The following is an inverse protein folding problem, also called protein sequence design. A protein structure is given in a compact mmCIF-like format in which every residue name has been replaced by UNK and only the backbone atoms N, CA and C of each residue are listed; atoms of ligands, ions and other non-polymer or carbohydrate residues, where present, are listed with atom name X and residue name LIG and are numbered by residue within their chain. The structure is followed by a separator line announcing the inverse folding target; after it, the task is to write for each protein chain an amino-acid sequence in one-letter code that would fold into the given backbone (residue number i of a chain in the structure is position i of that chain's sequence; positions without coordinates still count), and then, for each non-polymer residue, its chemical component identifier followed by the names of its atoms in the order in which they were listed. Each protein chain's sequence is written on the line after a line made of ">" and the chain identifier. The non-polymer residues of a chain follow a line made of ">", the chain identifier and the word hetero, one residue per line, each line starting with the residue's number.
data_IF_056277841651
#
_entry.id   IF_056277841651
#
_cell.length_a   1.000
_cell.length_b   1.000
_cell.length_c   1.000
_cell.angle_alpha   90.00
_cell.angle_beta   90.00
_cell.angle_gamma   90.00
#
_symmetry.space_group_name_H-M   'P 1'
#
loop_
_entity.id
_entity.type
_entity.pdbx_description
1 polymer ?
#
# COMPACT_ATOMS: atom_id res chain seq x y z
N UNK A 1 -15.66 -3.62 -16.46
CA UNK A 1 -14.29 -2.95 -16.98
C UNK A 1 -13.75 -2.26 -15.50
N UNK A 2 -12.62 -2.14 -15.53
CA UNK A 2 -11.97 -0.85 -14.37
C UNK A 2 -12.07 0.15 -15.41
N UNK A 3 -12.86 1.30 -14.52
CA UNK A 3 -12.83 2.60 -14.50
C UNK A 3 -11.90 3.03 -14.28
N UNK A 4 -11.00 3.54 -15.83
CA UNK A 4 -9.88 4.99 -14.90
C UNK A 4 -10.42 6.16 -15.44
N UNK A 5 -10.18 6.63 -14.07
CA UNK A 5 -10.58 8.14 -14.03
C UNK A 5 -9.23 8.68 -14.92
N UNK A 6 -9.64 9.30 -16.36
CA UNK A 6 -8.98 10.45 -16.89
C UNK A 6 -8.59 11.63 -16.49
N UNK A 7 -8.90 11.96 -15.38
CA UNK A 7 -8.23 13.09 -14.72
C UNK A 7 -7.14 12.39 -13.53
N UNK A 8 -6.99 11.53 -13.18
CA UNK A 8 -5.37 10.67 -12.69
C UNK A 8 -4.64 10.79 -13.38
N UNK A 9 -2.87 11.49 -12.86
CA UNK A 9 -1.89 11.25 -13.78
C UNK A 9 -1.42 9.87 -13.97
N UNK A 10 -1.94 8.38 -13.30
CA UNK A 10 -1.38 7.44 -13.69
C UNK A 10 -2.71 6.24 -13.84
N UNK A 11 -2.89 5.37 -14.50
CA UNK A 11 -4.05 4.76 -14.76
C UNK A 11 -4.09 4.21 -13.25
N UNK A 12 -5.63 4.57 -12.93
CA UNK A 12 -6.41 4.32 -11.52
C UNK A 12 -7.44 3.12 -11.96
N UNK A 13 -7.06 1.85 -11.13
CA UNK A 13 -8.18 1.03 -11.03
C UNK A 13 -9.04 0.95 -9.97
N UNK A 14 -10.40 1.44 -9.51
CA UNK A 14 -11.39 2.08 -8.33
C UNK A 14 -12.04 0.34 -8.28
N UNK A 15 -12.14 -0.13 -7.24
CA UNK A 15 -13.15 -0.98 -6.88
C UNK A 15 -14.00 -1.18 -5.96
N UNK A 16 -14.97 -1.24 -5.33
CA UNK A 16 -16.14 -1.11 -4.56
C UNK A 16 -15.30 -2.17 -3.03
N UNK A 17 -14.90 -3.43 -3.69
CA UNK A 17 -14.61 -4.29 -2.70
C UNK A 17 -13.48 -5.40 -3.25
N UNK A 18 -12.85 -5.74 -2.91
CA UNK A 18 -11.64 -6.99 -2.94
C UNK A 18 -11.25 -7.71 -2.23
N UNK A 19 -10.85 -9.01 -2.04
CA UNK A 19 -10.07 -9.61 -1.36
C UNK A 19 -8.68 -9.07 -0.84
N UNK A 20 -7.46 -8.36 -1.38
CA UNK A 20 -6.22 -7.56 -1.29
C UNK A 20 -6.81 -6.91 -2.82
N UNK A 21 -5.64 -5.37 -2.57
CA UNK A 21 -5.77 -4.53 -4.08
C UNK A 21 -4.11 -5.41 -3.97
N UNK A 22 -3.09 -5.77 -3.35
CA UNK A 22 -1.84 -6.10 -3.78
C UNK A 22 -2.30 -7.35 -4.42
N UNK A 23 -2.93 -8.46 -4.25
CA UNK A 23 -3.45 -9.86 -4.53
C UNK A 23 -4.03 -9.36 -5.93
N UNK A 24 -4.80 -8.50 -5.95
CA UNK A 24 -5.67 -8.38 -7.35
C UNK A 24 -4.99 -7.51 -8.17
N UNK A 25 -3.74 -7.00 -8.06
CA UNK A 25 -2.75 -6.03 -9.02
C UNK A 25 -1.57 -7.12 -9.43
N UNK A 26 -1.50 -8.37 -8.51
CA UNK A 26 -0.48 -9.33 -8.74
C UNK A 26 -0.92 -9.88 -9.78
N UNK A 27 -2.12 -10.47 -9.87
CA UNK A 27 -3.18 -11.58 -10.60
C UNK A 27 -3.26 -10.64 -12.16
N UNK A 28 -3.48 -9.17 -11.55
CA UNK A 28 -3.53 -8.30 -12.60
C UNK A 28 -1.83 -8.40 -13.80
N UNK A 29 -1.05 -8.45 -13.24
CA UNK A 29 0.28 -8.52 -14.08
C UNK A 29 0.58 -9.09 -14.17
N UNK A 30 0.29 -10.45 -13.88
CA UNK A 30 0.46 -11.69 -14.42
C UNK A 30 0.02 -12.26 -15.54
N UNK A 31 -1.25 -11.73 -16.13
CA UNK A 31 -2.21 -11.83 -17.14
C UNK A 31 -2.22 -10.90 -18.12
N UNK A 32 -1.56 -9.77 -17.74
CA UNK A 32 -1.36 -8.05 -18.52
C UNK A 32 -0.12 -7.35 -18.54
N UNK A 33 0.24 -6.85 -19.20
CA UNK A 33 1.57 -5.83 -19.41
C UNK A 33 0.42 -4.54 -18.57
N UNK A 34 0.95 -4.49 -17.30
CA UNK A 34 0.49 -3.30 -16.77
C UNK A 34 1.56 -2.02 -16.67
N UNK A 35 1.35 -0.97 -16.74
CA UNK A 35 1.82 0.24 -16.68
C UNK A 35 3.03 0.24 -15.28
N UNK A 36 4.03 1.38 -15.27
CA UNK A 36 4.74 1.23 -14.30
C UNK A 36 3.36 2.82 -13.18
N UNK A 37 3.45 2.96 -12.03
CA UNK A 37 2.58 3.58 -11.40
C UNK A 37 1.15 3.15 -11.35
N UNK A 38 0.69 1.61 -12.02
CA UNK A 38 -0.53 1.57 -11.99
C UNK A 38 -1.33 1.64 -10.41
N UNK A 39 -2.55 2.19 -9.94
CA UNK A 39 -2.53 2.13 -8.86
C UNK A 39 -4.10 1.16 -8.73
N UNK A 40 -4.15 0.06 -8.19
CA UNK A 40 -5.45 -0.42 -7.43
C UNK A 40 -6.17 0.29 -6.07
N UNK A 41 -6.88 0.93 -6.28
CA UNK A 41 -7.70 1.84 -5.13
C UNK A 41 -8.96 0.75 -4.87
N UNK A 42 -8.95 0.62 -3.75
CA UNK A 42 -10.21 -0.31 -2.87
C UNK A 42 -11.05 0.38 -1.99
N UNK A 43 -12.37 0.20 -1.89
CA UNK A 43 -13.27 0.96 -0.78
C UNK A 43 -13.29 -0.34 0.35
N UNK A 44 -12.86 -1.50 0.18
CA UNK A 44 -13.12 -2.25 1.08
C UNK A 44 -12.04 -3.44 0.58
N UNK A 45 -11.78 -4.14 2.04
CA UNK A 45 -10.93 -5.67 1.91
C UNK A 45 -11.36 -6.21 2.69
N UNK A 46 -11.91 -7.50 2.17
CA UNK A 46 -12.40 -8.40 2.80
C UNK A 46 -11.35 -9.36 3.71
N UNK A 47 -10.25 -9.64 2.86
CA UNK A 47 -8.41 -10.31 3.40
C UNK A 47 -7.58 -9.40 3.18
N UNK A 48 -7.98 -8.21 3.93
CA UNK A 48 -6.34 -7.30 3.64
C UNK A 48 -5.14 -7.87 4.40
N UNK A 49 -4.18 -7.68 3.87
CA UNK A 49 -2.44 -8.58 3.92
C UNK A 49 -1.77 -7.53 4.89
N UNK A 50 -1.34 -7.79 6.00
CA UNK A 50 -0.12 -6.99 6.82
C UNK A 50 0.84 -7.47 6.41
N UNK A 51 2.33 -7.17 6.81
CA UNK A 51 3.51 -8.04 6.88
C UNK A 51 3.45 -9.59 8.11
N UNK A 52 4.62 -10.45 7.40
CA UNK A 52 4.25 -11.65 7.92
C UNK A 52 2.73 -12.71 7.89
N UNK A 53 2.52 -12.84 9.53
CA UNK A 53 0.96 -13.61 9.61
C UNK A 53 0.04 -12.10 10.25
N UNK A 54 0.29 -10.69 9.24
CA UNK A 54 -0.75 -10.10 10.46
C UNK A 54 -1.68 -9.64 9.30
N UNK A 55 -2.85 -9.54 9.83
CA UNK A 55 -4.19 -9.12 8.32
C UNK A 55 -4.38 -7.74 8.85
N UNK A 56 -4.80 -7.26 7.69
CA UNK A 56 -5.03 -5.68 7.62
C UNK A 56 -6.95 -5.25 8.06
N UNK A 57 -6.79 -4.99 8.78
CA UNK A 57 -8.34 -4.87 8.99
C UNK A 57 -9.02 -3.68 8.71
N UNK A 58 -9.98 -3.39 7.64
CA UNK A 58 -10.80 -2.32 7.94
C UNK A 58 -12.16 -2.03 7.70
N UNK A 59 -13.26 -0.91 7.97
CA UNK A 59 -14.07 -0.52 7.45
C UNK A 59 -14.54 -0.27 5.99
N UNK A 60 -15.47 -0.73 5.46
CA UNK A 60 -15.98 0.07 4.34
C UNK A 60 -15.47 1.30 3.88
N UNK A 61 -14.89 2.65 3.25
CA UNK A 61 -14.77 3.84 2.86
C UNK A 61 -14.16 4.62 4.09
N UNK A 62 -13.64 4.08 5.52
CA UNK A 62 -13.33 4.27 6.56
C UNK A 62 -11.75 4.81 6.64
N UNK A 63 -11.22 3.84 5.15
CA UNK A 63 -9.74 3.72 4.82
C UNK A 63 -9.36 4.33 3.74
N UNK A 64 -7.99 4.35 3.25
CA UNK A 64 -7.38 4.79 2.04
C UNK A 64 -6.61 3.35 1.70
N UNK A 65 -7.13 2.39 1.18
CA UNK A 65 -6.85 1.24 0.50
C UNK A 65 -6.20 1.20 -0.49
N UNK A 66 -4.89 1.18 -0.97
CA UNK A 66 -4.52 0.84 -2.73
C UNK A 66 -3.33 0.06 -2.58
N UNK A 67 -3.06 -0.27 -3.77
CA UNK A 67 -1.89 -1.00 -3.97
C UNK A 67 -1.19 -0.38 -5.65
N UNK A 68 0.39 -0.15 -5.68
CA UNK A 68 0.92 0.62 -6.93
C UNK A 68 1.77 -0.48 -7.11
N UNK A 69 1.93 -1.20 -8.79
CA UNK A 69 3.15 -1.56 -9.31
C UNK A 69 4.21 -0.80 -9.87
N UNK A 70 5.41 -1.15 -9.41
CA UNK A 70 6.64 -0.70 -9.61
C UNK A 70 7.56 -0.94 -10.42
N UNK A 71 8.51 -0.86 -11.41
CA UNK A 71 9.65 -1.80 -12.64
C UNK A 71 10.67 -1.83 -11.82
N UNK A 72 11.30 -1.50 -10.86
CA UNK A 72 12.75 -0.91 -10.64
C UNK A 72 13.67 -2.05 -11.10
N UNK A 73 13.66 -2.31 -12.13
CA UNK A 73 14.62 -3.17 -13.02
C UNK A 73 15.96 -2.99 -12.57
N UNK A 74 16.50 -1.63 -12.30
CA UNK A 74 17.73 -1.00 -11.62
C UNK A 74 17.98 -1.59 -10.78
N UNK A 75 17.53 -2.03 -9.60
CA UNK A 75 17.57 -1.90 -8.50
C UNK A 75 17.90 -3.48 -7.73
N UNK A 76 19.04 -3.82 -7.46
CA UNK A 76 19.19 -4.98 -7.10
C UNK A 76 18.86 -5.89 -5.59
N UNK A 77 18.51 -6.76 -5.47
CA UNK A 77 18.06 -7.43 -4.39
C UNK A 77 18.71 -6.94 -3.12
N UNK A 78 19.88 -7.37 -2.62
CA UNK A 78 20.35 -6.41 -1.70
C UNK A 78 19.88 -5.29 -1.36
N UNK A 79 19.66 -4.55 -2.04
CA UNK A 79 19.50 -3.20 -1.98
C UNK A 79 18.00 -2.86 -1.80
N UNK A 80 17.08 -3.90 -1.54
CA UNK A 80 15.37 -4.06 -1.98
C UNK A 80 15.02 -2.92 -0.63
N UNK A 81 15.80 -2.81 0.30
CA UNK A 81 15.61 -1.76 1.66
C UNK A 81 15.56 -0.63 0.64
N UNK A 82 15.89 0.01 -0.10
CA UNK A 82 15.84 1.23 -0.38
C UNK A 82 14.65 1.73 -0.85
N UNK A 83 14.14 1.20 -1.61
CA UNK A 83 12.72 1.27 -2.00
C UNK A 83 11.58 1.31 -0.61
N UNK A 84 11.68 0.11 0.49
CA UNK A 84 10.67 0.60 1.50
C UNK A 84 11.61 1.89 2.20
N UNK A 85 12.71 2.92 1.98
CA UNK A 85 12.88 3.74 2.68
C UNK A 85 12.13 5.17 1.71
N UNK A 86 12.43 4.55 0.27
CA UNK A 86 11.95 6.11 -0.65
C UNK A 86 10.05 6.19 -0.23
N UNK A 87 9.70 4.39 -0.28
CA UNK A 87 8.37 5.02 -0.08
C UNK A 87 7.72 5.18 1.09
N UNK A 88 8.16 5.19 2.51
CA UNK A 88 7.96 5.57 3.93
C UNK A 88 8.31 7.03 3.74
N UNK A 89 9.43 7.52 3.24
CA UNK A 89 9.37 8.97 3.44
C UNK A 89 8.29 9.89 2.54
N UNK A 90 7.80 8.86 1.31
CA UNK A 90 7.13 9.66 0.14
C UNK A 90 5.78 9.39 0.91
N UNK A 91 5.32 8.63 1.78
CA UNK A 91 3.79 8.55 2.58
C UNK A 91 3.55 9.77 3.45
N UNK A 92 4.90 10.02 4.84
CA UNK A 92 5.03 10.85 5.21
C UNK A 92 5.47 12.21 4.71
N UNK A 93 6.29 12.58 3.70
CA UNK A 93 5.77 13.67 2.89
C UNK A 93 4.73 13.69 2.17
N UNK A 94 4.01 13.36 1.58
CA UNK A 94 2.34 13.33 1.36
C UNK A 94 1.11 13.63 2.20
N UNK A 95 1.27 13.27 3.75
CA UNK A 95 0.56 13.41 4.73
C UNK A 95 0.73 14.58 4.94
N UNK A 96 2.20 14.83 5.26
CA UNK A 96 2.23 16.12 5.98
C UNK A 96 2.15 17.27 5.22
N UNK A 97 1.57 17.14 3.94
CA UNK A 97 0.52 18.34 2.80
C UNK A 97 -0.55 18.36 4.20
N UNK A 98 -1.26 17.74 4.61
CA UNK A 98 -2.59 17.82 5.05
C UNK A 98 -2.54 18.16 7.01
N UNK A 99 -1.42 17.39 7.33
CA UNK A 99 -1.20 17.79 8.73
C UNK A 99 -0.33 17.70 9.34
N UNK A 100 0.16 18.66 10.30
CA UNK A 100 1.69 18.25 11.35
C UNK A 100 1.33 16.23 12.02
N UNK A 101 2.61 15.86 12.78
CA UNK A 101 2.62 15.35 13.51
C UNK A 101 2.80 13.57 13.40
N UNK A 102 3.09 13.65 11.75
CA UNK A 102 3.50 12.30 11.23
C UNK A 102 4.68 12.14 11.55
N UNK A 103 4.88 10.72 11.79
CA UNK A 103 6.39 10.14 12.10
C UNK A 103 6.23 8.50 11.57
N UNK A 104 7.37 8.16 11.55
CA UNK A 104 7.91 6.48 10.17
C UNK A 104 8.56 5.93 11.99
N UNK A 105 7.61 4.51 12.20
CA UNK A 105 8.35 3.84 13.14
C UNK A 105 9.13 3.11 11.85
N UNK A 106 9.99 2.65 11.51
CA UNK A 106 10.94 2.44 10.32
C UNK A 106 10.54 0.79 10.15
N UNK A 107 10.71 0.55 9.13
CA UNK A 107 10.62 1.28 7.94
C UNK A 107 9.31 1.39 7.11
N UNK A 108 8.04 0.55 8.09
CA UNK A 108 6.88 0.71 6.93
C UNK A 108 5.84 1.09 7.47
N UNK A 109 5.80 1.43 8.95
CA UNK A 109 4.78 2.26 10.02
C UNK A 109 4.42 3.77 9.88
N UNK A 110 3.51 4.01 9.45
CA UNK A 110 3.40 5.70 9.64
C UNK A 110 1.82 5.69 10.66
N UNK A 111 2.95 6.81 11.42
CA UNK A 111 2.16 7.36 12.70
C UNK A 111 1.74 8.70 12.74
N UNK A 112 0.67 8.99 13.38
CA UNK A 112 0.29 10.52 13.74
C UNK A 112 0.43 10.27 15.40
N UNK A 113 1.22 11.54 15.73
CA UNK A 113 1.79 11.71 16.97
C UNK A 113 2.07 10.29 17.53
N UNK A 114 1.63 9.44 18.68
CA UNK A 114 2.25 8.28 19.14
C UNK A 114 1.24 7.09 18.59
N UNK A 115 0.39 7.28 17.38
CA UNK A 115 -0.72 6.31 17.13
C UNK A 115 -0.33 6.11 15.49
N UNK A 116 -0.20 4.60 15.48
CA UNK A 116 0.22 3.98 14.35
C UNK A 116 -0.96 3.74 13.27
N UNK A 117 -1.01 4.90 12.78
CA UNK A 117 -2.44 5.05 11.71
C UNK A 117 -2.40 4.42 10.21
N UNK A 118 -1.24 3.75 10.32
CA UNK A 118 -1.06 3.22 8.70
C UNK A 118 0.05 2.35 8.34
N UNK A 119 0.24 1.11 7.48
CA UNK A 119 1.66 0.75 6.89
C UNK A 119 1.80 0.41 5.80
N UNK A 120 2.73 -0.25 5.30
CA UNK A 120 2.82 -1.02 3.95
C UNK A 120 3.25 -2.42 3.92
N UNK A 121 3.09 -2.65 2.97
CA UNK A 121 3.31 -4.20 2.54
C UNK A 121 4.30 -4.07 0.97
N UNK A 122 5.71 -4.42 0.65
CA UNK A 122 6.32 -4.40 -0.11
C UNK A 122 6.30 -5.65 -0.96
N UNK A 123 6.15 -6.05 -1.77
CA UNK A 123 6.27 -7.54 -2.14
C UNK A 123 7.01 -7.67 -3.77
N UNK A 124 7.87 -8.62 -3.92
CA UNK A 124 9.18 -8.27 -4.60
C UNK A 124 9.24 -9.53 -5.70
N UNK A 125 9.02 -9.44 -6.84
CA UNK A 125 9.08 -10.15 -7.59
C UNK A 125 10.48 -10.68 -8.32
N UNK A 126 11.54 -11.54 -8.38
CA UNK A 126 12.54 -11.34 -8.80
C UNK A 126 12.82 -11.70 -9.82
N UNK A 127 14.17 -11.13 -10.85
CA UNK A 127 14.97 -12.12 -11.83
C UNK A 127 16.60 -11.74 -11.68
N UNK A 128 17.00 -12.90 -11.67
CA UNK A 128 18.31 -13.35 -11.17
C UNK A 128 18.68 -12.38 -9.69
N UNK A 129 19.42 -11.85 -9.53
CA UNK A 129 20.23 -10.71 -8.85
C UNK A 129 19.53 -9.11 -8.87
N UNK A 130 18.29 -8.93 -9.19
CA UNK A 130 17.42 -7.78 -9.32
C UNK A 130 16.03 -8.03 -9.59
N UNK A 131 15.04 -6.43 -8.97
CA UNK A 131 14.05 -6.87 -8.44
C UNK A 131 13.63 -6.42 -10.18
N UNK A 132 12.31 -7.25 -10.29
CA UNK A 132 11.51 -7.41 -11.71
C UNK A 132 10.81 -6.48 -11.51
N UNK A 133 10.18 -6.13 -10.50
CA UNK A 133 8.48 -6.16 -10.29
C UNK A 133 8.45 -5.59 -8.73
N UNK A 134 7.63 -4.91 -8.11
CA UNK A 134 7.37 -5.03 -6.73
C UNK A 134 5.78 -4.13 -6.83
N UNK A 135 4.73 -4.81 -5.76
CA UNK A 135 3.98 -4.24 -5.60
C UNK A 135 3.70 -3.45 -4.09
N UNK A 136 3.50 -2.84 -3.99
CA UNK A 136 3.39 -1.29 -2.90
C UNK A 136 1.98 -1.60 -2.35
N UNK A 137 1.69 -2.41 -1.14
CA UNK A 137 0.44 -2.02 -0.56
C UNK A 137 0.31 -0.77 0.53
N UNK A 138 -0.60 -0.36 0.39
CA UNK A 138 -0.66 1.13 1.47
C UNK A 138 -1.77 0.85 1.98
N UNK A 139 -2.18 0.98 3.61
CA UNK A 139 -3.31 1.14 4.18
C UNK A 139 -3.14 1.97 5.24
N UNK A 140 -3.95 3.02 5.52
CA UNK A 140 -4.40 4.02 6.23
C UNK A 140 -4.95 4.18 6.78
N UNK A 141 -5.68 3.92 8.17
CA UNK A 141 -6.72 4.73 9.10
C UNK A 141 -7.01 5.91 8.68
N UNK A 142 -8.22 6.33 7.86
CA UNK A 142 -8.70 7.87 8.06
C UNK A 142 -9.75 8.40 8.88
N UNK A 143 -10.59 7.63 9.01
CA UNK A 143 -12.10 7.92 9.50
C UNK A 143 -12.61 6.64 10.68
N UNK A 144 -11.82 5.09 10.62
CA UNK A 144 -12.15 4.60 11.61
C UNK A 144 -11.56 4.58 12.74
N UNK A 145 -12.74 4.61 13.76
CA UNK A 145 -12.60 4.98 15.15
C UNK A 145 -12.97 3.83 15.92
N UNK A 146 -13.08 2.50 14.86
CA UNK A 146 -13.46 1.15 16.02
C UNK A 146 -12.61 -0.09 15.37
N UNK A 147 -11.69 -0.41 16.30
CA UNK A 147 -10.97 -1.60 15.69
C UNK A 147 -11.46 -3.00 16.70
N UNK A 148 -10.92 -3.70 16.02
CA UNK A 148 -11.05 -5.23 16.85
C UNK A 148 -9.80 -5.14 17.95
N UNK A 149 -10.26 -5.60 19.33
CA UNK A 149 -9.60 -5.84 20.02
C UNK A 149 -8.49 -6.63 20.46
N UNK A 150 -8.49 -7.58 19.27
CA UNK A 150 -7.20 -8.70 18.88
C UNK A 150 -6.02 -8.30 18.33
N UNK A 151 -6.13 -6.72 17.73
CA UNK A 151 -5.18 -5.97 17.14
C UNK A 151 -4.08 -5.58 17.96
N UNK A 152 -3.22 -5.91 17.21
CA UNK A 152 -2.05 -5.45 18.63
C UNK A 152 -1.14 -3.51 18.31
N UNK A 153 -1.84 -2.72 19.04
CA UNK A 153 -2.02 -1.22 19.09
C UNK A 153 -2.68 -0.42 18.33
N UNK A 154 -4.31 -1.17 17.73
CA UNK A 154 -4.70 -0.59 16.91
C UNK A 154 -5.35 0.86 17.15
N UNK A 155 -5.04 2.42 16.28
CA UNK A 155 -5.52 3.37 17.10
C UNK A 155 -6.66 3.92 15.65
N UNK A 156 -7.43 4.47 16.82
CA UNK A 156 -7.93 5.36 16.32
C UNK A 156 -7.56 7.02 16.06
#
# INVERSE_FOLDING_TARGET
>A
MPCFDASFPVPLIRLEETDSTSRYLTTLCEHNEVEEFTIVLSHFQTAGRGQREHSWKSEAGKNLLFSMALYPSFLEVRNQFLLSQIMSLSMKEGLGEFASGFSLKWPNDIYWEEKKIGGMLIENDLVGNRIRRSIVGIGININQEKFHPSLPNPVS
#
